data_IF_905605087842
#
_entry.id   IF_905605087842
#
_cell.length_a   1.000
_cell.length_b   1.000
_cell.length_c   1.000
_cell.angle_alpha   90.00
_cell.angle_beta   90.00
_cell.angle_gamma   90.00
#
_symmetry.space_group_name_H-M   'P 1'
#
loop_
_entity.id
_entity.type
_entity.pdbx_description
1 polymer ?
#
# COMPACT_ATOMS: atom_id res chain seq x y z
N UNK A 1 -10.11 -6.14 13.06
CA UNK A 1 -9.71 -4.32 12.65
C UNK A 1 -8.46 -4.65 13.38
N UNK A 2 -7.01 -3.99 12.22
CA UNK A 2 -7.63 -2.55 12.30
C UNK A 2 -6.72 -2.03 10.95
N UNK A 3 -7.14 -2.46 10.17
CA UNK A 3 -6.91 -1.57 8.40
C UNK A 3 -7.61 -0.39 8.55
N UNK A 4 -7.13 0.61 8.26
CA UNK A 4 -7.91 1.78 8.56
C UNK A 4 -7.50 2.77 6.72
N UNK A 5 -8.13 3.63 6.41
CA UNK A 5 -7.85 4.76 5.54
C UNK A 5 -6.34 5.40 5.44
N UNK A 6 -5.31 5.25 4.65
CA UNK A 6 -4.06 5.57 4.81
C UNK A 6 -4.18 7.28 4.11
N UNK A 7 -4.87 7.47 3.70
CA UNK A 7 -5.19 9.69 3.70
C UNK A 7 -5.55 9.95 5.16
N UNK A 8 -6.63 9.27 5.90
CA UNK A 8 -6.79 9.57 6.81
C UNK A 8 -5.79 9.56 7.75
N UNK A 9 -5.01 8.40 7.60
CA UNK A 9 -3.86 8.32 8.62
C UNK A 9 -2.84 9.41 9.06
N UNK A 10 -2.52 9.74 7.44
CA UNK A 10 -1.24 10.55 6.77
C UNK A 10 -1.69 11.83 7.44
N UNK A 11 -3.08 12.35 6.76
CA UNK A 11 -3.72 13.45 6.87
C UNK A 11 -3.19 13.95 8.84
N UNK A 12 -4.26 12.95 9.28
CA UNK A 12 -3.76 13.38 11.12
C UNK A 12 -2.62 13.77 11.12
N UNK A 13 -1.52 12.87 11.17
CA UNK A 13 -0.04 13.11 11.06
C UNK A 13 0.69 14.41 10.43
N UNK A 14 0.03 14.92 9.37
CA UNK A 14 0.70 16.09 9.01
C UNK A 14 0.28 17.10 9.51
N UNK A 15 -1.23 16.89 10.33
CA UNK A 15 -1.77 18.07 10.90
C UNK A 15 -1.49 18.26 12.43
N UNK A 16 -0.57 17.43 12.73
CA UNK A 16 -0.42 17.14 14.23
C UNK A 16 1.40 16.82 14.37
N UNK A 17 1.76 17.51 13.26
CA UNK A 17 3.45 17.58 13.06
C UNK A 17 4.29 16.55 13.36
N UNK A 18 3.73 15.06 13.29
CA UNK A 18 4.56 14.00 13.37
C UNK A 18 4.60 13.00 12.32
N UNK A 19 5.03 12.11 11.65
CA UNK A 19 5.24 11.35 11.29
C UNK A 19 5.07 9.81 11.35
N UNK A 20 4.09 8.98 10.16
CA UNK A 20 4.31 7.71 10.62
C UNK A 20 5.17 6.70 9.63
N UNK A 21 5.40 5.81 10.24
CA UNK A 21 6.75 4.97 9.80
C UNK A 21 5.96 3.78 8.69
N UNK A 22 6.61 3.76 7.65
CA UNK A 22 6.39 2.71 6.41
C UNK A 22 7.73 1.94 6.11
N UNK A 23 7.64 0.73 6.58
CA UNK A 23 8.54 -0.31 6.66
C UNK A 23 8.68 -1.64 5.88
N UNK A 24 9.26 -1.31 5.38
CA UNK A 24 9.57 -2.58 4.20
C UNK A 24 9.01 -3.93 4.39
N UNK A 25 8.73 -5.03 4.08
CA UNK A 25 8.50 -6.47 4.68
C UNK A 25 8.83 -6.93 3.34
N UNK A 26 9.91 -8.04 4.33
CA UNK A 26 10.87 -9.40 3.11
C UNK A 26 10.37 -10.37 3.95
N UNK A 27 10.13 -10.22 5.30
CA UNK A 27 9.83 -12.12 6.10
C UNK A 27 8.57 -11.91 6.71
N UNK A 28 8.33 -12.65 7.21
CA UNK A 28 7.61 -13.25 8.51
C UNK A 28 8.35 -12.16 9.76
N UNK A 29 9.30 -12.50 10.13
CA UNK A 29 9.74 -11.76 11.15
C UNK A 29 10.08 -10.12 11.56
N UNK A 30 9.88 -9.78 9.70
CA UNK A 30 9.81 -8.25 9.80
C UNK A 30 8.02 -7.57 9.94
N UNK A 31 7.22 -8.43 9.84
CA UNK A 31 5.75 -8.43 9.78
C UNK A 31 5.46 -8.49 11.55
N UNK A 32 5.81 -9.71 11.87
CA UNK A 32 5.81 -9.97 13.26
C UNK A 32 6.55 -8.24 14.35
N UNK A 33 7.42 -8.25 13.65
CA UNK A 33 8.47 -7.15 14.92
C UNK A 33 7.34 -5.75 14.27
N UNK A 34 7.56 -5.71 13.22
CA UNK A 34 6.61 -4.43 13.13
C UNK A 34 5.40 -4.09 13.68
N UNK A 35 4.89 -5.13 13.37
CA UNK A 35 2.96 -5.31 14.23
C UNK A 35 3.60 -4.95 15.92
N UNK A 36 4.85 -5.83 16.20
CA UNK A 36 4.81 -5.87 17.94
C UNK A 36 5.09 -4.73 18.00
N UNK A 37 6.55 -4.15 17.59
CA UNK A 37 6.82 -2.65 17.98
C UNK A 37 5.43 -1.61 18.00
N UNK A 38 4.79 -1.61 16.82
CA UNK A 38 3.58 -0.41 16.54
C UNK A 38 2.41 -0.83 17.80
N UNK A 39 2.13 -2.09 18.33
CA UNK A 39 1.31 -2.25 19.38
C UNK A 39 1.92 -1.67 20.67
N UNK A 40 2.88 -2.18 20.84
CA UNK A 40 3.61 -1.64 21.81
C UNK A 40 4.05 0.11 22.44
N UNK A 41 4.39 0.64 21.32
CA UNK A 41 4.12 1.61 21.21
C UNK A 41 3.04 2.17 20.89
N UNK A 42 1.84 2.02 20.66
CA UNK A 42 0.64 2.30 20.51
C UNK A 42 0.61 3.31 19.40
N UNK A 43 1.09 3.24 18.29
CA UNK A 43 1.63 4.06 17.39
C UNK A 43 0.80 3.26 16.43
N UNK A 44 0.26 3.88 14.80
CA UNK A 44 0.24 3.68 13.86
C UNK A 44 1.23 3.93 12.84
N UNK A 45 1.32 2.28 11.66
CA UNK A 45 1.77 1.96 10.94
C UNK A 45 1.54 1.80 9.27
N UNK A 46 2.56 1.52 8.83
CA UNK A 46 2.51 1.39 7.12
C UNK A 46 3.46 0.17 7.08
N UNK A 47 2.31 -0.77 6.50
CA UNK A 47 3.15 -2.36 6.31
C UNK A 47 3.85 -2.12 5.07
N UNK A 48 4.66 -2.12 4.48
CA UNK A 48 5.39 -1.21 3.03
C UNK A 48 5.42 -2.80 2.17
N UNK A 49 5.13 -2.86 1.48
CA UNK A 49 5.87 -3.96 0.23
C UNK A 49 6.47 -2.75 -1.25
N UNK A 50 7.75 -3.48 -1.07
CA UNK A 50 8.84 -2.28 -2.31
C UNK A 50 8.80 -3.44 -3.59
N UNK A 51 8.13 -2.90 -4.63
CA UNK A 51 8.30 -3.57 -6.09
C UNK A 51 9.85 -4.56 -6.24
N UNK A 52 10.89 -3.69 -6.22
CA UNK A 52 12.06 -4.15 -6.30
C UNK A 52 12.28 -5.27 -5.71
N UNK A 53 11.85 -5.86 -4.55
CA UNK A 53 12.56 -7.08 -3.66
C UNK A 53 11.16 -8.32 -4.35
N UNK A 54 10.43 -7.69 -5.00
CA UNK A 54 9.21 -8.52 -6.57
C UNK A 54 10.60 -9.80 -7.04
N UNK A 55 11.80 -9.62 -7.09
CA UNK A 55 12.94 -10.65 -8.01
C UNK A 55 13.48 -11.65 -7.18
N UNK A 56 13.09 -11.46 -5.62
CA UNK A 56 13.89 -11.85 -4.48
C UNK A 56 12.53 -12.88 -3.98
N UNK A 57 11.40 -12.42 -3.66
CA UNK A 57 9.81 -12.73 -2.77
C UNK A 57 8.94 -12.61 -3.47
N UNK A 58 8.06 -13.59 -3.25
CA UNK A 58 6.33 -13.75 -4.06
C UNK A 58 5.66 -13.01 -3.02
N UNK A 59 5.28 -11.76 -3.64
CA UNK A 59 4.44 -10.77 -3.18
C UNK A 59 3.44 -11.24 -3.18
N UNK A 60 2.51 -12.22 -3.90
CA UNK A 60 1.03 -12.82 -4.31
C UNK A 60 1.33 -13.55 -2.65
N UNK A 61 2.23 -14.07 -2.54
CA UNK A 61 1.82 -15.31 -0.66
C UNK A 61 2.34 -14.40 0.30
N UNK A 62 2.52 -13.24 0.45
CA UNK A 62 3.15 -12.10 1.45
C UNK A 62 1.78 -11.53 1.60
N UNK A 63 1.44 -10.94 0.33
CA UNK A 63 -0.10 -9.90 0.97
C UNK A 63 -1.14 -10.46 1.77
N UNK A 64 -1.13 -11.48 1.50
CA UNK A 64 -2.39 -11.97 2.29
C UNK A 64 -1.95 -12.27 4.01
N UNK A 65 -0.84 -12.35 3.89
CA UNK A 65 -0.04 -12.83 5.11
C UNK A 65 -0.21 -11.25 5.98
N UNK A 66 0.15 -10.23 5.94
CA UNK A 66 0.23 -8.74 5.46
C UNK A 66 -0.99 -8.61 5.84
N UNK A 67 -2.05 -8.56 5.54
CA UNK A 67 -3.32 -8.30 5.16
C UNK A 67 -4.15 -8.66 6.63
N UNK A 68 -3.89 -10.07 6.70
CA UNK A 68 -4.14 -11.00 8.22
C UNK A 68 -3.78 -10.28 9.60
N UNK A 69 -2.46 -9.80 9.13
CA UNK A 69 -1.73 -9.05 10.31
C UNK A 69 -2.80 -7.64 10.91
N UNK A 70 -2.08 -7.00 9.52
CA UNK A 70 -3.11 -5.78 9.45
C UNK A 70 -4.63 -5.87 10.60
N UNK A 71 -5.16 -6.59 9.81
CA UNK A 71 -6.55 -7.16 10.51
C UNK A 71 -7.00 -7.35 11.93
N UNK A 72 -5.89 -7.85 12.31
CA UNK A 72 -5.71 -8.73 13.38
C UNK A 72 -5.04 -7.56 14.77
N UNK A 73 -4.35 -6.30 14.24
CA UNK A 73 -3.71 -5.51 15.17
C UNK A 73 -4.42 -4.63 16.12
N UNK A 74 -4.06 -4.38 16.89
CA UNK A 74 -4.76 -3.62 18.26
C UNK A 74 -4.54 -1.98 17.74
N UNK A 75 -4.14 -1.04 16.69
CA UNK A 75 -3.48 0.00 16.37
C UNK A 75 -3.53 0.08 15.06
N UNK A 76 -3.84 1.36 14.89
CA UNK A 76 -4.22 1.39 13.17
C UNK A 76 -2.98 1.30 12.19
N UNK A 77 -3.73 0.16 11.05
CA UNK A 77 -2.55 0.01 9.89
C UNK A 77 -2.67 0.36 8.26
N UNK A 78 -2.29 0.25 7.75
CA UNK A 78 -2.43 0.45 6.43
C UNK A 78 -1.34 -0.36 5.46
N UNK A 79 -1.70 -0.24 4.20
CA UNK A 79 -1.06 -1.48 3.80
C UNK A 79 -0.70 -0.75 2.09
N UNK A 80 0.87 -0.79 1.77
CA UNK A 80 1.27 0.34 0.82
C UNK A 80 2.19 -0.65 -0.47
N UNK A 81 1.69 -0.76 -1.75
CA UNK A 81 2.93 -0.83 -2.74
C UNK A 81 3.96 0.21 -2.68
N UNK A 82 4.83 0.10 -2.33
CA UNK A 82 6.14 1.28 -2.48
C UNK A 82 6.99 0.92 -4.00
N UNK A 83 7.28 1.91 -4.24
CA UNK A 83 8.43 2.13 -5.70
C UNK A 83 7.47 1.41 -6.98
N UNK A 84 6.31 1.28 -7.04
CA UNK A 84 5.11 0.58 -8.04
C UNK A 84 6.04 1.44 -9.65
N UNK A 85 6.66 0.19 -10.48
CA UNK A 85 7.43 0.93 -11.87
C UNK A 85 6.21 1.19 -12.78
N UNK A 86 4.37 0.72 -12.44
CA UNK A 86 3.85 0.69 -13.86
C UNK A 86 2.11 0.58 -12.98
N UNK A 87 1.37 1.05 -14.06
CA UNK A 87 -0.12 1.27 -13.93
C UNK A 87 -0.65 -0.66 -13.35
N UNK A 88 -0.14 -1.66 -14.06
CA UNK A 88 -0.55 -2.77 -13.73
C UNK A 88 0.15 -3.18 -12.78
N UNK A 89 1.49 -3.64 -11.95
CA UNK A 89 2.31 -3.69 -10.96
C UNK A 89 0.69 -2.72 -9.65
N UNK A 90 0.81 -1.47 -9.75
CA UNK A 90 -0.42 -0.97 -9.06
C UNK A 90 -1.34 -1.63 -9.07
N UNK A 91 -2.11 -1.65 -9.88
CA UNK A 91 -3.83 -2.42 -9.83
C UNK A 91 -3.53 -3.30 -9.12
N UNK A 92 -2.55 -4.30 -9.98
CA UNK A 92 -2.27 -5.84 -9.32
C UNK A 92 -2.11 -5.43 -7.24
N UNK A 93 -1.38 -4.64 -7.11
CA UNK A 93 -1.09 -4.71 -5.50
C UNK A 93 -2.48 -3.89 -4.74
N UNK A 94 -3.27 -3.25 -5.48
CA UNK A 94 -4.57 -2.81 -4.99
C UNK A 94 -5.57 -3.98 -4.70
N UNK A 95 -5.15 -4.90 -6.10
CA UNK A 95 -6.74 -6.32 -5.82
C UNK A 95 -5.60 -7.22 -4.94
N UNK A 96 -4.53 -7.12 -4.56
CA UNK A 96 -3.92 -7.66 -3.44
C UNK A 96 -4.54 -7.45 -1.84
N UNK A 97 -4.82 -6.21 -1.95
CA UNK A 97 -5.01 -5.89 -0.57
C UNK A 97 -4.81 -4.13 -0.65
N UNK A 98 -3.32 -3.66 -1.12
CA UNK A 98 -2.61 -2.71 -0.85
C UNK A 98 -3.71 -1.17 -0.73
N UNK A 99 -4.13 -0.55 0.03
CA UNK A 99 -4.64 0.58 0.29
C UNK A 99 -4.12 1.90 0.44
N UNK A 100 -2.70 1.75 -0.06
CA UNK A 100 -1.81 2.55 -0.43
C UNK A 100 -1.19 2.31 -1.69
N UNK A 101 -0.84 3.04 -2.50
CA UNK A 101 0.08 2.83 -3.65
C UNK A 101 1.39 4.25 -3.91
N UNK A 102 2.55 3.79 -4.53
CA UNK A 102 3.20 4.57 -4.64
C UNK A 102 3.68 3.99 -5.94
N UNK A 103 3.63 5.41 -7.01
CA UNK A 103 4.17 4.83 -8.70
C UNK A 103 5.95 6.17 -8.37
N UNK A 104 6.46 5.05 -8.67
CA UNK A 104 7.99 5.56 -8.95
C UNK A 104 8.38 5.66 -10.34
N UNK A 105 8.15 6.66 -11.32
CA UNK A 105 8.70 6.63 -12.36
C UNK A 105 9.88 8.30 -12.29
N UNK A 106 10.30 8.50 -11.13
CA UNK A 106 10.83 9.64 -10.47
C UNK A 106 12.71 10.23 -12.09
N UNK A 107 12.51 9.20 -12.19
CA UNK A 107 13.77 9.06 -13.37
C UNK A 107 13.01 9.62 -14.87
N UNK A 108 11.68 9.83 -15.07
CA UNK A 108 11.09 9.82 -16.39
C UNK A 108 11.53 11.86 -16.55
N UNK A 109 11.04 11.94 -17.63
CA UNK A 109 10.58 13.18 -17.74
C UNK A 109 9.36 13.51 -17.41
N UNK A 110 9.77 14.92 -16.89
CA UNK A 110 8.55 15.36 -15.87
C UNK A 110 6.63 15.05 -16.76
N UNK A 111 6.68 15.70 -18.20
CA UNK A 111 5.16 15.40 -18.40
C UNK A 111 4.98 13.74 -18.68
N UNK A 112 6.06 12.49 -18.86
CA UNK A 112 5.75 11.23 -18.74
C UNK A 112 5.44 10.89 -17.69
N UNK A 113 6.27 11.76 -16.50
CA UNK A 113 5.89 11.17 -15.13
C UNK A 113 4.82 11.78 -14.38
N UNK A 114 3.91 12.41 -15.20
CA UNK A 114 2.58 13.37 -14.94
C UNK A 114 1.49 12.46 -15.47
N UNK A 115 1.71 12.14 -16.45
CA UNK A 115 0.66 11.09 -17.61
C UNK A 115 0.53 10.12 -16.46
N UNK A 116 1.77 9.35 -16.54
CA UNK A 116 1.51 7.79 -15.70
C UNK A 116 0.99 7.82 -14.81
N UNK A 117 1.50 9.12 -13.70
CA UNK A 117 0.80 9.12 -12.45
C UNK A 117 -0.46 9.60 -11.82
N UNK A 118 -1.04 10.35 -13.27
CA UNK A 118 -2.35 10.67 -13.41
C UNK A 118 -3.50 9.42 -13.46
N UNK A 119 -3.29 8.41 -14.86
CA UNK A 119 -3.18 7.04 -14.79
C UNK A 119 -3.76 6.13 -13.57
N UNK A 120 -2.57 6.08 -12.91
CA UNK A 120 -2.35 5.59 -11.74
C UNK A 120 -3.49 6.42 -10.43
N UNK A 121 -3.54 7.15 -10.74
CA UNK A 121 -4.22 8.34 -9.55
C UNK A 121 -6.22 7.84 -9.84
N UNK A 122 -6.15 7.80 -11.34
CA UNK A 122 -7.94 7.55 -12.06
C UNK A 122 -8.17 6.33 -11.22
N UNK A 123 -7.40 5.38 -11.69
CA UNK A 123 -7.63 3.49 -10.86
C UNK A 123 -7.31 3.56 -9.57
N UNK A 124 -6.71 3.93 -8.96
CA UNK A 124 -6.86 3.92 -7.34
C UNK A 124 -7.57 4.92 -6.61
N UNK A 125 -8.17 6.08 -7.38
CA UNK A 125 -8.92 6.81 -6.27
C UNK A 125 -10.60 6.32 -6.92
N UNK A 126 -10.63 5.36 -7.90
CA UNK A 126 -11.85 4.65 -8.21
C UNK A 126 -11.75 3.02 -7.51
N UNK A 127 -10.58 3.53 -6.71
CA UNK A 127 -10.71 2.07 -5.62
C UNK A 127 -10.94 2.62 -4.13
N UNK A 128 -11.13 4.06 -3.79
CA UNK A 128 -10.77 4.57 -2.70
C UNK A 128 -9.14 4.67 -2.00
N UNK A 129 -7.98 4.37 -3.02
CA UNK A 129 -7.16 3.71 -2.48
C UNK A 129 -6.14 5.19 -3.05
N UNK A 130 -5.20 5.36 -1.62
CA UNK A 130 -4.14 6.55 -1.54
C UNK A 130 -2.85 6.64 -2.77
N UNK A 131 -2.33 7.36 -2.92
CA UNK A 131 -1.41 7.29 -4.31
C UNK A 131 -0.19 8.38 -3.51
N UNK A 132 1.03 8.03 -3.64
CA UNK A 132 1.94 8.59 -3.61
C UNK A 132 3.08 9.01 -5.01
N UNK A 133 2.74 10.23 -5.45
CA UNK A 133 3.81 10.20 -6.40
C UNK A 133 5.69 10.49 -5.94
N UNK A 134 6.12 10.78 -6.77
CA UNK A 134 7.92 10.84 -6.35
C UNK A 134 8.06 11.76 -7.62
N UNK A 135 8.75 12.71 -7.39
CA UNK A 135 9.74 14.21 -7.56
C UNK A 135 11.31 14.00 -7.35
N UNK A 136 11.95 13.95 -8.03
CA UNK A 136 13.68 13.98 -7.94
C UNK A 136 13.59 12.98 -7.10
N UNK A 137 15.13 12.71 -7.02
CA UNK A 137 15.53 11.56 -6.25
C UNK A 137 17.08 12.10 -5.83
N UNK A 138 17.72 11.46 -4.76
CA UNK A 138 19.38 11.38 -4.33
C UNK A 138 19.37 10.40 -4.44
N UNK A 139 20.69 9.89 -5.57
CA UNK A 139 21.28 8.93 -5.87
C UNK A 139 21.96 7.95 -4.96
N UNK A 140 21.64 6.81 -4.50
CA UNK A 140 22.19 5.76 -3.65
C UNK A 140 23.39 5.33 -4.27
N UNK A 141 24.80 5.31 -3.08
CA UNK A 141 25.18 4.68 -3.40
C UNK A 141 25.77 3.03 -3.14
N UNK A 142 25.41 2.60 -2.01
CA UNK A 142 25.30 1.72 -1.49
C UNK A 142 23.95 1.01 -0.97
N UNK A 143 23.33 0.20 -0.95
CA UNK A 143 22.16 -0.78 -0.26
C UNK A 143 21.08 -0.87 -0.87
N UNK A 144 19.82 -1.62 -0.93
CA UNK A 144 18.56 -1.90 -1.38
C UNK A 144 18.35 -0.25 -1.87
N UNK A 145 17.53 -0.36 -3.11
CA UNK A 145 17.24 0.85 -3.56
C UNK A 145 18.09 1.74 -4.42
N UNK A 146 19.24 1.93 -4.00
CA UNK A 146 20.49 2.47 -4.59
C UNK A 146 20.44 2.15 -6.22
N UNK A 147 19.64 1.28 -6.54
CA UNK A 147 20.54 1.02 -8.22
C UNK A 147 18.87 0.93 -8.79
N UNK A 148 17.67 2.12 -7.89
CA UNK A 148 16.23 2.29 -8.98
C UNK A 148 17.11 3.66 -9.26
N UNK A 149 17.97 4.61 -8.78
CA UNK A 149 18.01 6.13 -8.71
C UNK A 149 19.59 5.99 -9.12
N UNK A 150 20.08 5.68 -10.54
CA UNK A 150 21.35 5.89 -11.23
C UNK A 150 21.33 7.50 -11.97
N UNK A 151 22.73 7.79 -11.25
CA UNK A 151 23.54 9.28 -12.08
C UNK A 151 23.50 10.16 -11.49
N UNK A 152 23.32 11.19 -11.34
CA UNK A 152 23.69 12.65 -10.74
C UNK A 152 21.97 12.56 -9.84
N UNK A 153 22.31 13.46 -8.36
CA UNK A 153 21.17 13.61 -7.64
C UNK A 153 20.46 14.92 -7.72
N UNK A 154 19.07 14.97 -8.09
CA UNK A 154 18.28 15.71 -8.35
C UNK A 154 17.09 16.08 -7.31
N UNK A 155 17.28 17.68 -7.14
CA UNK A 155 16.93 17.86 -5.61
C UNK A 155 14.81 18.30 -6.55
N UNK A 156 13.47 18.37 -5.46
CA UNK A 156 12.20 18.29 -5.92
C UNK A 156 12.32 19.69 -6.25
N UNK A 157 11.86 20.38 -6.50
CA UNK A 157 11.61 21.84 -7.53
C UNK A 157 10.53 22.49 -6.93
N UNK A 158 10.23 23.42 -6.25
CA UNK A 158 8.89 23.98 -5.55
C UNK A 158 8.08 23.77 -6.60
N UNK A 159 8.31 24.61 -7.50
CA UNK A 159 7.24 25.11 -8.47
C UNK A 159 7.03 24.03 -9.05
N UNK A 160 8.22 23.43 -10.04
CA UNK A 160 7.64 21.40 -10.41
C UNK A 160 6.54 20.70 -9.31
N UNK A 161 6.91 20.36 -8.17
CA UNK A 161 6.04 20.25 -6.97
C UNK A 161 4.57 20.47 -7.24
N UNK A 162 4.18 21.37 -7.22
CA UNK A 162 2.92 22.06 -7.23
C UNK A 162 2.29 21.87 -8.56
N UNK A 163 2.96 21.68 -9.52
CA UNK A 163 2.19 21.86 -11.32
C UNK A 163 2.13 20.42 -11.37
N UNK A 164 2.74 19.30 -10.50
CA UNK A 164 2.44 18.10 -10.55
C UNK A 164 1.39 17.84 -9.98
N UNK A 165 1.52 18.39 -8.44
CA UNK A 165 -0.08 17.83 -7.94
C UNK A 165 -1.03 18.38 -8.17
N UNK A 166 -1.22 19.49 -8.62
CA UNK A 166 -2.59 20.10 -9.53
C UNK A 166 -2.73 19.39 -10.80
N UNK A 167 -1.78 18.66 -11.43
CA UNK A 167 -1.82 17.96 -12.34
C UNK A 167 -2.06 16.82 -12.51
N UNK A 168 -1.82 15.67 -11.55
CA UNK A 168 -1.78 14.36 -10.99
C UNK A 168 -3.26 13.90 -10.29
N UNK A 169 -3.09 14.77 -9.05
CA UNK A 169 -3.92 14.83 -7.98
C UNK A 169 -3.94 14.06 -7.13
N UNK A 170 -2.42 13.77 -6.84
CA UNK A 170 -2.06 12.27 -6.16
C UNK A 170 -2.25 13.11 -4.30
N UNK A 171 -2.20 12.26 -3.35
CA UNK A 171 -2.55 12.46 -2.35
C UNK A 171 -1.26 12.93 -1.78
N UNK A 172 -0.35 12.13 -1.71
CA UNK A 172 0.93 12.04 -1.02
C UNK A 172 2.23 12.63 -1.98
N UNK A 173 3.07 13.47 -1.90
CA UNK A 173 4.04 14.13 -2.97
C UNK A 173 5.74 13.13 -1.82
N UNK A 174 6.25 12.37 -2.52
CA UNK A 174 7.40 12.00 -1.86
C UNK A 174 8.53 12.71 -2.48
N UNK A 175 9.18 13.66 -1.73
CA UNK A 175 10.64 14.83 -2.45
C UNK A 175 11.85 14.58 -1.97
N UNK A 176 12.53 14.57 -2.53
CA UNK A 176 14.19 14.93 -2.59
C UNK A 176 14.94 16.35 -1.94
N UNK A 177 15.43 15.99 -0.59
CA UNK A 177 15.82 17.24 0.17
C UNK A 177 17.40 17.02 0.69
N UNK A 178 17.92 15.64 -0.15
CA UNK A 178 19.25 15.35 0.59
C UNK A 178 19.27 14.00 1.14
N UNK A 179 18.03 13.25 1.24
CA UNK A 179 17.71 11.93 2.51
C UNK A 179 18.68 11.44 1.06
N UNK A 180 18.88 10.03 1.38
CA UNK A 180 19.40 8.94 0.68
C UNK A 180 18.74 7.75 0.42
N UNK A 181 18.07 6.92 -0.15
CA UNK A 181 17.72 5.94 -0.18
C UNK A 181 19.24 4.58 0.23
N UNK A 182 19.28 3.57 1.26
CA UNK A 182 20.80 2.68 1.39
C UNK A 182 21.16 3.50 2.80
N UNK A 183 22.71 3.13 2.14
CA UNK A 183 23.54 3.36 3.21
C UNK A 183 24.01 5.16 3.40
N UNK A 184 23.65 5.74 4.07
CA UNK A 184 24.73 7.42 4.12
C UNK A 184 25.87 6.99 4.68
N UNK A 185 26.78 7.89 3.86
CA UNK A 185 28.55 8.38 4.11
C UNK A 185 28.53 9.84 4.50
N UNK A 186 29.37 9.88 6.00
CA UNK A 186 29.21 11.16 6.58
C UNK A 186 27.67 11.69 6.65
N UNK A 187 27.99 12.98 7.49
CA UNK A 187 26.90 14.15 8.06
C UNK A 187 26.42 14.80 7.04
N UNK A 188 25.01 14.10 6.45
CA UNK A 188 24.27 14.92 5.38
C UNK A 188 23.65 15.98 5.60
N UNK A 189 23.46 17.15 4.96
CA UNK A 189 22.66 18.58 4.99
C UNK A 189 21.73 18.60 4.48
N UNK A 190 20.60 18.37 4.60
CA UNK A 190 19.28 18.25 4.85
C UNK A 190 18.88 19.66 4.44
N UNK A 191 17.97 20.15 3.16
CA UNK A 191 17.12 21.50 2.26
C UNK A 191 16.26 21.41 2.77
N UNK A 192 16.11 21.90 4.31
CA UNK A 192 14.96 22.24 5.17
C UNK A 192 13.86 23.43 4.40
N UNK A 193 15.36 24.60 3.85
CA UNK A 193 14.88 25.49 3.33
C UNK A 193 13.62 25.28 2.70
N UNK A 194 14.16 24.44 0.89
CA UNK A 194 13.29 23.72 0.17
C UNK A 194 12.26 22.94 0.87
N UNK A 195 12.46 21.92 2.09
CA UNK A 195 11.68 21.81 2.42
C UNK A 195 10.17 22.41 2.69
N UNK A 196 10.46 23.36 3.39
CA UNK A 196 9.52 24.45 3.96
C UNK A 196 8.58 25.22 2.71
N UNK A 197 9.54 24.95 1.53
CA UNK A 197 8.97 25.88 0.07
C UNK A 197 8.03 25.13 -0.59
N UNK A 198 8.46 23.77 -0.22
CA UNK A 198 7.73 22.54 -1.08
C UNK A 198 6.19 22.25 0.10
N UNK A 199 6.31 22.24 0.91
CA UNK A 199 4.80 22.19 1.71
C UNK A 199 4.26 23.33 1.91
N UNK A 200 4.90 24.66 1.51
CA UNK A 200 3.79 26.01 1.23
C UNK A 200 3.01 25.72 0.13
N UNK A 201 3.89 25.21 -0.65
CA UNK A 201 3.25 25.16 -2.30
C UNK A 201 2.49 24.37 -2.75
N UNK A 202 2.47 23.18 -2.03
CA UNK A 202 1.57 21.57 -2.47
C UNK A 202 0.58 21.53 -1.35
N UNK A 203 0.93 21.75 0.04
CA UNK A 203 -0.32 21.68 0.90
C UNK A 203 -0.74 20.26 1.26
N UNK A 204 0.10 19.75 1.28
CA UNK A 204 -0.40 17.55 1.30
C UNK A 204 0.51 17.04 1.67
N UNK A 205 0.65 16.06 2.49
CA UNK A 205 1.36 15.24 3.80
C UNK A 205 2.95 15.20 2.40
N UNK A 206 3.68 15.33 3.10
CA UNK A 206 5.09 15.18 2.49
C UNK A 206 5.61 14.15 2.88
N UNK A 207 6.52 12.91 2.18
CA UNK A 207 6.79 11.79 1.73
C UNK A 207 8.52 11.77 1.88
N UNK A 208 9.46 11.26 2.92
CA UNK A 208 10.66 10.86 2.90
C UNK A 208 11.09 9.86 2.73
N UNK A 209 11.68 8.86 1.47
CA UNK A 209 12.72 8.38 1.55
C UNK A 209 13.98 8.06 2.37
N UNK A 210 13.98 7.22 2.96
CA UNK A 210 15.18 6.77 4.32
C UNK A 210 15.47 8.23 5.13
N UNK A 211 16.03 7.26 6.25
CA UNK A 211 15.90 8.62 7.66
C UNK A 211 17.11 8.06 8.09
N UNK A 212 18.04 7.20 7.95
CA UNK A 212 18.78 5.99 8.22
C UNK A 212 20.13 6.87 9.01
N UNK A 213 20.74 6.98 10.05
CA UNK A 213 21.46 8.45 10.82
C UNK A 213 20.91 9.90 10.79
N UNK A 214 20.40 10.05 10.55
CA UNK A 214 19.03 11.32 10.98
C UNK A 214 18.95 11.37 12.20
N UNK A 215 19.10 12.70 12.98
CA UNK A 215 19.33 12.42 14.67
C UNK A 215 17.74 13.02 15.26
N UNK A 216 17.34 13.14 15.94
CA UNK A 216 15.95 13.57 16.24
C UNK A 216 15.90 15.07 16.07
N UNK A 217 16.85 15.82 16.45
CA UNK A 217 16.53 17.27 16.06
C UNK A 217 15.95 17.15 14.63
N UNK A 218 16.81 16.75 13.23
CA UNK A 218 16.73 16.42 12.25
C UNK A 218 15.17 16.11 11.59
N UNK A 219 15.15 14.95 12.63
CA UNK A 219 13.31 14.39 12.31
C UNK A 219 12.13 15.64 12.91
N UNK A 220 11.99 16.23 13.78
CA UNK A 220 11.20 17.13 14.20
C UNK A 220 11.52 18.35 13.11
N UNK A 221 12.75 18.60 12.62
CA UNK A 221 12.23 19.83 11.60
C UNK A 221 12.23 18.92 9.93
N UNK A 222 11.94 18.05 9.93
CA UNK A 222 11.48 17.01 8.88
C UNK A 222 9.89 17.24 8.78
N UNK A 223 9.02 16.39 10.16
CA UNK A 223 7.86 17.13 10.82
C UNK A 223 7.02 17.40 10.48
N UNK A 224 7.65 18.90 11.11
CA UNK A 224 7.42 19.93 11.45
C UNK A 224 7.20 21.05 10.41
N UNK A 225 7.74 20.53 8.84
CA UNK A 225 7.82 20.93 7.46
C UNK A 225 7.17 20.01 6.57
N UNK A 226 6.10 19.65 7.34
CA UNK A 226 5.01 19.16 6.49
C UNK A 226 5.20 17.46 6.15
N UNK A 227 6.24 16.75 6.42
CA UNK A 227 6.82 15.37 6.43
C UNK A 227 5.90 14.37 7.52
N UNK A 228 4.92 13.80 7.01
CA UNK A 228 3.68 13.20 7.47
C UNK A 228 3.76 11.40 7.61
N UNK A 229 5.10 10.96 6.54
CA UNK A 229 5.61 9.68 6.01
C UNK A 229 6.99 9.45 6.21
N UNK A 230 7.46 8.69 6.46
CA UNK A 230 8.74 8.33 6.49
C UNK A 230 9.28 6.38 5.86
N UNK A 231 9.84 6.47 5.13
CA UNK A 231 10.09 4.98 4.61
C UNK A 231 11.46 4.40 4.92
N UNK A 232 11.37 3.39 5.66
CA UNK A 232 12.29 2.79 6.06
C UNK A 232 12.49 1.47 6.08
N UNK A 233 13.73 0.74 5.45
CA UNK A 233 14.56 -0.70 5.07
C UNK A 233 15.68 -1.14 5.68
N UNK A 234 16.98 0.01 4.69
CA UNK A 234 18.12 -0.47 4.87
C UNK A 234 18.50 -0.50 5.88
N UNK A 235 18.13 0.10 7.09
CA UNK A 235 18.73 -0.02 8.42
C UNK A 235 17.93 -1.58 9.43
N UNK A 236 16.83 -1.49 9.16
CA UNK A 236 16.13 -2.88 9.54
C UNK A 236 16.73 -4.12 8.78
N UNK A 237 17.44 -4.01 7.67
CA UNK A 237 17.92 -5.29 6.52
C UNK A 237 19.31 -5.48 7.56
N UNK A 238 20.20 -4.57 7.60
CA UNK A 238 21.00 -4.60 8.06
C UNK A 238 21.58 -5.26 9.40
N UNK A 239 20.11 -4.23 10.56
CA UNK A 239 20.24 -4.99 11.84
C UNK A 239 19.74 -6.47 11.87
N UNK A 240 19.03 -7.07 11.00
CA UNK A 240 18.57 -7.93 10.51
C UNK A 240 19.99 -8.93 10.68
N UNK A 241 20.87 -8.76 9.43
CA UNK A 241 21.66 -9.24 9.08
C UNK A 241 22.80 -9.27 10.35
N UNK A 242 23.10 -7.91 11.15
CA UNK A 242 24.04 -8.47 12.15
C UNK A 242 23.28 -9.11 13.11
N UNK A 243 21.80 -9.20 13.51
CA UNK A 243 21.36 -10.63 14.54
C UNK A 243 21.83 -12.01 13.94
N UNK A 244 21.55 -12.00 12.55
CA UNK A 244 21.83 -13.48 12.32
C UNK A 244 23.42 -13.60 11.92
N UNK A 245 24.31 -12.72 11.78
CA UNK A 245 25.80 -12.53 12.31
C UNK A 245 26.44 -13.25 13.15
N UNK A 246 25.71 -12.22 14.45
CA UNK A 246 25.60 -13.01 16.01
C UNK A 246 25.31 -14.31 16.13
N UNK A 247 24.01 -14.67 15.56
CA UNK A 247 23.46 -16.25 16.26
C UNK A 247 24.36 -16.93 15.14
N UNK A 248 25.07 -17.02 14.00
CA UNK A 248 25.94 -17.66 13.94
C UNK A 248 27.37 -17.90 14.46
N UNK A 249 28.10 -16.89 15.26
CA UNK A 249 29.18 -16.57 15.77
C UNK A 249 28.84 -17.50 16.95
N UNK A 250 27.63 -17.22 17.83
CA UNK A 250 27.75 -17.62 18.80
C UNK A 250 26.99 -19.03 19.06
N UNK A 251 26.45 -19.48 18.36
CA UNK A 251 25.66 -21.26 18.40
C UNK A 251 26.47 -21.63 16.94
N UNK A 252 27.45 -21.94 16.17
CA UNK A 252 27.82 -21.75 14.73
C UNK A 252 27.04 -23.79 14.26
N UNK A 253 26.86 -24.42 15.26
CA UNK A 253 25.71 -25.73 15.54
C UNK A 253 24.25 -25.61 15.34
N UNK A 254 23.94 -24.60 15.41
CA UNK A 254 22.34 -24.00 15.88
C UNK A 254 22.09 -24.34 14.37
N UNK A 255 20.43 -24.56 14.96
CA UNK A 255 19.44 -25.00 13.66
C UNK A 255 19.26 -23.64 12.68
N UNK A 256 18.82 -23.80 11.81
CA UNK A 256 18.11 -22.31 11.27
C UNK A 256 17.75 -21.30 12.10
N UNK A 257 16.58 -22.30 12.70
CA UNK A 257 15.42 -21.54 13.91
C UNK A 257 16.25 -21.12 14.87
N UNK A 258 17.43 -21.39 15.75
CA UNK A 258 18.39 -21.09 17.23
C UNK A 258 19.15 -19.77 16.12
N UNK A 259 19.60 -19.99 14.52
CA UNK A 259 20.80 -19.21 14.34
C UNK A 259 19.45 -17.51 13.93
N UNK A 260 18.33 -17.76 13.87
CA UNK A 260 17.66 -16.32 13.45
C UNK A 260 16.96 -15.92 14.89
N UNK A 261 16.90 -16.44 16.07
CA UNK A 261 15.59 -16.10 16.90
C UNK A 261 15.77 -14.72 17.59
N UNK A 262 17.01 -14.15 17.08
CA UNK A 262 17.43 -12.95 17.65
C UNK A 262 16.85 -11.87 16.83
N UNK A 263 15.99 -11.80 15.49
CA UNK A 263 16.10 -11.32 14.05
C UNK A 263 14.92 -10.12 14.34
N UNK A 264 13.80 -11.21 14.66
CA UNK A 264 12.16 -10.16 15.21
C UNK A 264 12.93 -9.27 16.16
N UNK A 265 13.33 -9.53 17.90
CA UNK A 265 13.65 -8.85 18.43
C UNK A 265 14.14 -7.63 17.98
N UNK A 266 15.49 -7.89 17.20
CA UNK A 266 16.39 -6.72 16.89
C UNK A 266 15.84 -5.54 15.83
N UNK A 267 15.32 -5.99 15.24
CA UNK A 267 13.75 -4.88 14.08
C UNK A 267 13.17 -4.35 14.78
N UNK A 268 12.54 -4.98 15.70
CA UNK A 268 10.95 -4.86 16.64
C UNK A 268 12.21 -3.50 17.74
N UNK A 269 13.03 -3.54 18.31
CA UNK A 269 13.53 -2.67 18.68
C UNK A 269 13.77 -1.64 18.31
N UNK A 270 14.35 -1.42 17.18
CA UNK A 270 14.34 -0.47 16.09
C UNK A 270 13.10 0.44 15.72
N UNK A 271 12.36 -0.62 15.20
CA UNK A 271 10.95 -0.12 15.18
C UNK A 271 10.29 0.52 15.92
N UNK A 272 10.43 0.47 17.37
CA UNK A 272 9.90 0.92 18.24
C UNK A 272 10.75 2.11 18.46
N UNK A 273 12.44 2.10 18.59
CA UNK A 273 13.03 3.38 18.61
C UNK A 273 12.37 4.79 17.39
N UNK A 274 12.25 4.39 16.53
CA UNK A 274 11.74 4.78 14.86
C UNK A 274 9.99 5.61 15.19
N UNK A 275 9.85 5.13 15.53
CA UNK A 275 8.34 4.93 15.91
C UNK A 275 8.12 6.32 17.52
N UNK A 276 9.19 6.32 18.19
CA UNK A 276 8.68 7.19 19.40
C UNK A 276 10.22 8.82 18.61
N UNK A 277 10.80 8.18 18.17
CA UNK A 277 11.32 9.65 17.35
C UNK A 277 10.91 10.17 16.52
N UNK A 278 9.95 9.51 15.84
CA UNK A 278 8.64 10.19 14.73
C UNK A 278 7.80 10.72 15.42
N UNK A 279 7.10 10.46 16.34
CA UNK A 279 6.76 11.42 17.09
C UNK A 279 4.96 10.26 16.97
N UNK A 280 5.04 9.66 16.35
CA UNK A 280 3.93 8.37 16.29
C UNK A 280 3.52 7.82 17.52
N UNK A 281 4.33 7.03 18.17
CA UNK A 281 4.02 6.27 19.39
C UNK A 281 3.23 7.31 20.37
N UNK A 282 2.35 6.34 21.18
CA UNK A 282 1.08 7.05 22.08
C UNK A 282 -0.25 7.55 21.23
N UNK A 283 0.07 7.50 19.99
CA UNK A 283 -0.76 8.33 18.86
C UNK A 283 -2.23 7.26 18.38
N UNK A 284 -2.22 5.81 18.67
CA UNK A 284 -2.92 5.22 17.99
C UNK A 284 -4.54 5.39 18.38
N UNK A 285 -4.83 6.05 19.26
CA UNK A 285 -6.39 6.02 19.46
C UNK A 285 -6.60 6.70 18.94
N UNK A 286 -6.05 8.30 19.07
CA UNK A 286 -6.67 9.77 18.06
C UNK A 286 -6.74 9.35 16.62
N UNK A 287 -5.84 8.13 16.04
CA UNK A 287 -6.29 8.23 14.64
C UNK A 287 -7.36 7.04 14.70
N UNK A 288 -7.25 6.14 14.95
CA UNK A 288 -8.88 5.19 15.42
C UNK A 288 -9.83 6.22 15.20
N UNK A 289 -9.97 6.91 16.15
CA UNK A 289 -11.03 7.90 16.32
C UNK A 289 -11.44 8.81 15.06
N UNK A 290 -10.15 9.27 14.18
CA UNK A 290 -10.62 10.00 13.04
C UNK A 290 -10.74 9.35 11.82
N UNK A 291 -10.03 8.19 11.69
CA UNK A 291 -9.44 7.62 10.09
C UNK A 291 -11.16 6.66 10.07
N UNK A 292 -11.84 6.40 8.94
CA UNK A 292 -12.26 5.58 8.46
C UNK A 292 -11.75 4.17 8.40
N UNK A 293 -12.22 3.01 8.91
CA UNK A 293 -12.09 1.84 8.75
C UNK A 293 -12.38 1.15 7.15
N UNK A 294 -10.56 0.16 7.01
CA UNK A 294 -11.02 0.27 5.63
C UNK A 294 -11.18 -1.27 5.58
N UNK A 295 -12.82 -1.70 4.94
CA UNK A 295 -13.57 -2.82 4.85
C UNK A 295 -13.72 -3.29 3.44
N UNK A 296 -13.52 -4.22 3.63
CA UNK A 296 -13.82 -5.35 1.95
C UNK A 296 -15.60 -5.39 1.75
N UNK A 297 -15.85 -5.53 0.84
CA UNK A 297 -17.09 -5.58 0.18
C UNK A 297 -17.80 -6.55 -0.74
N UNK A 298 -18.91 -7.33 -0.40
CA UNK A 298 -19.24 -8.82 -1.40
C UNK A 298 -20.36 -7.92 -1.96
N UNK A 299 -19.79 -8.27 -3.18
CA UNK A 299 -21.30 -8.20 -4.51
C UNK A 299 -22.10 -9.67 -4.28
N UNK A 300 -22.95 -9.58 -4.28
CA UNK A 300 -23.81 -11.10 -4.71
C UNK A 300 -24.58 -11.02 -5.31
N UNK A 301 -24.64 -11.95 -6.77
CA UNK A 301 -25.43 -12.20 -7.95
C UNK A 301 -25.72 -13.64 -7.28
N UNK A 302 -27.14 -13.79 -7.39
CA UNK A 302 -28.19 -15.24 -7.65
C UNK A 302 -29.02 -15.07 -8.39
N UNK A 303 -28.82 -16.25 -9.17
CA UNK A 303 -30.11 -16.30 -10.38
C UNK A 303 -30.16 -17.63 -10.69
N UNK A 304 -31.52 -18.02 -12.08
CA UNK A 304 -31.76 -18.94 -12.04
C UNK A 304 -31.43 -19.08 -13.95
N UNK A 305 -32.09 -20.17 -14.44
CA UNK A 305 -31.64 -19.75 -15.83
C UNK A 305 -33.05 -20.28 -16.71
N UNK A 306 -33.53 -19.71 -17.41
CA UNK A 306 -35.02 -19.35 -18.36
C UNK A 306 -34.65 -21.07 -19.01
N UNK A 307 -35.18 -21.92 -19.16
CA UNK A 307 -35.87 -23.04 -20.09
C UNK A 307 -35.30 -22.76 -21.56
N UNK A 308 -34.43 -23.00 -22.30
CA UNK A 308 -34.24 -22.58 -23.50
C UNK A 308 -33.41 -21.55 -24.26
N UNK A 309 -32.08 -21.19 -23.30
CA UNK A 309 -31.18 -20.48 -24.21
C UNK A 309 -30.74 -20.81 -25.44
N UNK A 310 -30.55 -19.31 -25.86
CA UNK A 310 -29.70 -19.83 -27.36
C UNK A 310 -28.31 -19.94 -27.10
N UNK A 311 -27.62 -19.53 -25.72
CA UNK A 311 -26.69 -19.91 -25.39
C UNK A 311 -26.16 -20.31 -24.16
N UNK A 312 -25.12 -21.58 -23.89
CA UNK A 312 -25.15 -22.08 -22.57
C UNK A 312 -24.05 -21.46 -22.12
N UNK A 313 -24.96 -21.66 -20.17
CA UNK A 313 -24.05 -20.96 -19.67
C UNK A 313 -22.51 -21.41 -18.99
N UNK A 314 -22.12 -22.47 -19.50
CA UNK A 314 -20.91 -22.90 -19.80
C UNK A 314 -19.95 -22.06 -20.89
N UNK A 315 -21.11 -20.86 -21.37
CA UNK A 315 -20.06 -19.99 -21.65
C UNK A 315 -20.37 -18.56 -21.33
N UNK A 316 -21.41 -18.00 -20.90
CA UNK A 316 -21.42 -16.77 -20.26
C UNK A 316 -21.04 -16.95 -18.58
N UNK A 317 -20.90 -17.57 -17.42
CA UNK A 317 -20.05 -17.78 -16.41
C UNK A 317 -18.40 -17.52 -16.78
N UNK A 318 -17.89 -18.21 -17.21
CA UNK A 318 -16.06 -17.85 -17.93
C UNK A 318 -16.10 -16.07 -18.12
N UNK A 319 -17.16 -15.68 -19.24
CA UNK A 319 -16.61 -14.85 -19.79
C UNK A 319 -16.86 -13.68 -18.99
N UNK A 320 -18.27 -13.38 -18.18
CA UNK A 320 -18.01 -12.43 -16.99
C UNK A 320 -17.33 -12.80 -16.09
N UNK A 321 -16.74 -13.44 -15.40
CA UNK A 321 -15.78 -14.23 -14.32
C UNK A 321 -14.54 -13.54 -14.89
N UNK A 322 -14.44 -13.47 -16.44
CA UNK A 322 -12.76 -12.64 -16.90
C UNK A 322 -13.23 -11.25 -17.16
N UNK A 323 -14.25 -10.59 -17.49
CA UNK A 323 -14.31 -9.41 -17.30
C UNK A 323 -14.44 -8.73 -16.31
N UNK A 324 -15.07 -9.28 -15.07
CA UNK A 324 -15.28 -8.65 -13.93
C UNK A 324 -13.57 -8.87 -13.51
N UNK A 325 -12.74 -9.77 -13.35
CA UNK A 325 -11.27 -10.27 -12.47
C UNK A 325 -10.26 -8.57 -13.29
N UNK A 326 -11.05 -8.54 -14.32
CA UNK A 326 -9.89 -7.21 -14.65
C UNK A 326 -10.18 -6.24 -14.32
N UNK A 327 -11.39 -5.27 -13.39
CA UNK A 327 -11.88 -3.92 -13.15
C UNK A 327 -11.25 -4.39 -11.82
N UNK A 328 -10.28 -2.66 -11.75
CA UNK A 328 -9.44 -2.74 -10.61
C UNK A 328 -10.65 -2.62 -9.31
N UNK A 329 -9.59 -3.09 -8.38
CA UNK A 329 -10.36 -3.23 -7.05
C UNK A 329 -11.12 -4.32 -6.85
N UNK A 330 -11.53 -5.20 -7.77
CA UNK A 330 -11.67 -6.84 -7.69
C UNK A 330 -10.64 -7.87 -7.52
N UNK A 331 -10.92 -8.44 -5.88
CA UNK A 331 -10.20 -9.19 -5.51
C UNK A 331 -9.65 -10.55 -6.02
N UNK A 332 -11.02 -10.97 -5.94
CA UNK A 332 -12.04 -12.55 -6.49
C UNK A 332 -13.29 -12.67 -6.70
N UNK A 333 -13.06 -13.47 -7.95
CA UNK A 333 -14.78 -13.33 -8.48
C UNK A 333 -14.79 -15.19 -7.94
N UNK A 334 -15.79 -15.21 -7.41
CA UNK A 334 -16.26 -16.87 -6.99
C UNK A 334 -17.49 -16.83 -8.36
N UNK A 335 -17.66 -18.24 -8.68
CA UNK A 335 -18.74 -18.28 -9.35
C UNK A 335 -19.51 -20.31 -9.07
N UNK A 336 -20.19 -19.97 -8.77
CA UNK A 336 -21.05 -21.50 -7.99
C UNK A 336 -22.41 -21.90 -8.38
N UNK A 337 -22.47 -23.55 -8.25
CA UNK A 337 -23.92 -24.35 -8.98
C UNK A 337 -24.15 -24.35 -7.55
N UNK A 338 -26.23 -24.68 -7.57
CA UNK A 338 -26.29 -25.27 -6.32
C UNK A 338 -26.23 -26.76 -6.02
N UNK A 339 -25.46 -27.33 -4.71
CA UNK A 339 -25.66 -28.67 -5.36
C UNK A 339 -27.04 -29.34 -5.00
N UNK A 340 -28.32 -28.93 -4.75
CA UNK A 340 -29.40 -29.15 -4.72
C UNK A 340 -29.62 -29.02 -5.70
N UNK A 341 -30.66 -30.24 -6.69
CA UNK A 341 -31.33 -30.19 -7.75
C UNK A 341 -33.13 -29.54 -7.39
N UNK A 342 -33.21 -28.33 -8.10
CA UNK A 342 -34.63 -27.75 -8.14
C UNK A 342 -34.43 -26.41 -7.20
N UNK A 343 -33.09 -26.24 -6.59
CA UNK A 343 -32.88 -25.29 -6.00
C UNK A 343 -33.66 -23.97 -6.58
N UNK A 344 -34.51 -22.43 -5.66
CA UNK A 344 -34.80 -21.67 -6.22
C UNK A 344 -33.83 -20.87 -7.12
N UNK A 345 -32.64 -20.94 -6.46
CA UNK A 345 -31.34 -20.06 -7.21
C UNK A 345 -30.26 -21.26 -7.45
N UNK A 346 -30.38 -21.14 -8.93
CA UNK A 346 -29.39 -22.47 -9.49
C UNK A 346 -27.67 -21.71 -9.14
N UNK A 347 -27.06 -20.60 -9.89
CA UNK A 347 -26.51 -20.05 -9.75
C UNK A 347 -25.85 -18.93 -8.90
N UNK A 348 -24.49 -18.75 -8.30
CA UNK A 348 -24.20 -17.60 -7.83
C UNK A 348 -22.83 -17.44 -7.92
N UNK A 349 -22.89 -15.90 -8.14
CA UNK A 349 -21.32 -15.23 -8.51
C UNK A 349 -21.45 -14.31 -7.00
N UNK A 350 -20.00 -14.53 -6.42
CA UNK A 350 -20.13 -13.81 -5.27
C UNK A 350 -18.62 -13.02 -5.43
N UNK A 351 -18.27 -11.39 -5.64
CA UNK A 351 -17.54 -10.55 -6.26
C UNK A 351 -16.80 -9.80 -4.68
N UNK A 352 -15.30 -10.01 -4.54
CA UNK A 352 -14.86 -9.02 -3.72
C UNK A 352 -14.52 -7.80 -4.08
N UNK A 353 -14.59 -7.13 -3.39
CA UNK A 353 -14.08 -5.73 -4.04
C UNK A 353 -13.13 -5.37 -2.61
N UNK A 354 -12.30 -4.56 -2.79
CA UNK A 354 -10.81 -3.88 -2.21
C UNK A 354 -11.53 -3.01 -0.91
N UNK A 355 -12.73 -2.30 -1.36
CA UNK A 355 -13.30 -1.12 -0.71
C UNK A 355 -15.00 -0.87 -0.84
N UNK A 356 -15.65 -0.14 -0.66
CA UNK A 356 -16.89 -0.15 -1.21
C UNK A 356 -16.79 0.87 -2.55
N UNK A 357 -15.69 2.14 -2.31
CA UNK A 357 -15.43 3.00 -3.67
C UNK A 357 -15.01 1.85 -4.89
N UNK A 358 -14.32 0.61 -4.72
CA UNK A 358 -14.40 -0.10 -6.04
C UNK A 358 -15.74 -0.43 -6.51
N UNK A 359 -16.90 -0.47 -5.60
CA UNK A 359 -17.95 -1.35 -5.91
C UNK A 359 -18.76 -0.27 -6.79
N UNK A 360 -18.40 1.08 -6.07
CA UNK A 360 -18.89 1.82 -6.51
C UNK A 360 -18.69 2.34 -8.30
N UNK A 361 -17.26 2.34 -8.32
CA UNK A 361 -17.01 2.41 -9.26
C UNK A 361 -17.08 1.20 -10.35
N UNK A 362 -17.17 0.50 -9.79
CA UNK A 362 -18.00 -0.99 -10.94
C UNK A 362 -19.13 -0.74 -11.10
N UNK A 363 -20.59 -0.03 -10.64
CA UNK A 363 -21.50 0.10 -11.31
C UNK A 363 -21.46 0.77 -12.19
N UNK A 364 -20.60 1.64 -12.44
CA UNK A 364 -20.68 2.69 -13.35
C UNK A 364 -19.43 2.06 -14.41
N UNK A 365 -19.06 0.72 -14.34
CA UNK A 365 -18.42 0.44 -15.33
C UNK A 365 -19.31 0.26 -16.76
N UNK A 366 -19.15 0.65 -17.86
CA UNK A 366 -20.16 0.00 -18.90
C UNK A 366 -19.60 -1.26 -19.41
N UNK A 367 -18.65 -1.66 -19.64
CA UNK A 367 -18.57 -2.84 -19.91
C UNK A 367 -19.44 -4.52 -19.43
N UNK A 368 -19.11 -4.44 -17.86
CA UNK A 368 -19.98 -5.30 -17.42
C UNK A 368 -21.19 -4.85 -17.30
N UNK A 369 -21.68 -3.55 -17.07
CA UNK A 369 -23.10 -3.50 -17.50
C UNK A 369 -23.79 -3.72 -18.99
N UNK A 370 -22.62 -4.02 -20.04
CA UNK A 370 -23.25 -4.46 -21.34
C UNK A 370 -23.33 -6.00 -21.31
N UNK A 371 -22.83 -6.38 -20.45
CA UNK A 371 -22.70 -7.83 -20.44
C UNK A 371 -23.57 -8.05 -19.90
N UNK A 372 -24.02 -7.60 -18.53
CA UNK A 372 -25.12 -8.23 -17.76
C UNK A 372 -26.62 -7.82 -18.58
N UNK A 373 -26.47 -6.98 -19.47
CA UNK A 373 -27.91 -6.33 -20.22
C UNK A 373 -27.83 -7.64 -21.22
N UNK A 374 -26.98 -7.33 -22.33
CA UNK A 374 -26.76 -8.23 -23.30
C UNK A 374 -26.92 -9.97 -23.24
N UNK A 375 -25.20 -10.48 -22.36
CA UNK A 375 -25.65 -11.85 -22.24
C UNK A 375 -26.35 -12.58 -21.20
N UNK A 376 -26.38 -11.88 -19.71
CA UNK A 376 -27.20 -12.20 -18.67
C UNK A 376 -28.43 -12.26 -18.42
N UNK A 377 -29.07 -11.08 -18.29
CA UNK A 377 -30.41 -10.55 -18.17
C UNK A 377 -31.27 -11.40 -18.92
N UNK A 378 -30.89 -11.95 -20.71
CA UNK A 378 -31.96 -12.08 -20.91
C UNK A 378 -31.98 -13.92 -20.96
N UNK A 379 -30.80 -14.46 -20.13
CA UNK A 379 -30.96 -15.68 -20.14
C UNK A 379 -31.27 -16.11 -18.72
N UNK A 380 -31.72 -15.60 -17.64
CA UNK A 380 -31.65 -15.50 -16.75
C UNK A 380 -32.96 -15.18 -15.83
N UNK A 381 -33.88 -16.04 -14.62
CA UNK A 381 -34.96 -15.71 -13.89
C UNK A 381 -34.50 -15.53 -12.69
N UNK A 382 -35.39 -14.86 -11.83
CA UNK A 382 -35.30 -15.10 -10.05
C UNK A 382 -33.96 -14.26 -9.94
N UNK A 383 -33.37 -13.06 -10.59
CA UNK A 383 -32.58 -12.41 -10.41
C UNK A 383 -32.26 -11.65 -8.75
N UNK A 384 -31.29 -11.89 -8.06
CA UNK A 384 -31.40 -11.03 -6.98
C UNK A 384 -29.95 -10.92 -6.88
N UNK A 385 -29.50 -9.24 -6.98
CA UNK A 385 -28.45 -8.51 -6.22
C UNK A 385 -27.88 -7.74 -4.91
N UNK A 386 -27.34 -8.13 -4.07
CA UNK A 386 -27.35 -7.99 -2.91
C UNK A 386 -25.57 -7.72 -2.66
N UNK A 387 -25.65 -6.11 -1.75
CA UNK A 387 -24.40 -6.41 -1.32
C UNK A 387 -23.85 -6.02 0.16
N UNK A 388 -22.85 -6.75 0.52
CA UNK A 388 -22.36 -7.17 2.14
C UNK A 388 -21.19 -6.44 2.41
N UNK A 389 -21.25 -5.68 3.56
CA UNK A 389 -19.30 -5.03 3.95
C UNK A 389 -19.02 -6.02 5.32
N UNK A 390 -18.24 -6.10 5.16
CA UNK A 390 -17.21 -6.96 6.44
C UNK A 390 -17.85 -6.43 7.55
N UNK A 391 -18.11 -7.77 8.52
CA UNK A 391 -18.41 -6.91 9.63
C UNK A 391 -17.15 -6.83 10.86
N UNK A 392 -17.12 -5.62 11.30
CA UNK A 392 -15.98 -4.97 12.29
C UNK A 392 -15.59 -5.89 13.52
#
# INVERSE_FOLDING_TARGET
MPLVNMRDMLYHAYENNYAVGAFDLVSLDFLEAVIDAAETCRSAVILSIAEPHFAHYDFELMLPAVEAAAKRASVPVAIQLDHGSSLETTIKAINLGCNGVMLDVSSQDFSDNIEKTLAVVDAAHGCGVSVVGELGYVAGKVGEGAEQHPGESAFTIPSEAKAYVEKTGVDFLAVSIGTVQGRMDGRVKLDYARLKQLNQAVNIPLVIHGGSGLNEDQFHKLTSNGVAKIDYYTALSDIAAKAMCKGCKDNPKGSFTDLKKDVKDAICIEVQRCLRQWGSAGRAAEVLERCEPWLTVEHLIVHNVIANTSEPLNNIMPEGKELLSKIPGVRQVFTGEAMQDKSRYQFCWLVNFTHKAALDNFRENQGFSQFLSRKLRPNTSDLVIMDYKESL
#
